data_IF_121217181451
#
_entry.id   IF_121217181451
#
_cell.length_a   1.000
_cell.length_b   1.000
_cell.length_c   1.000
_cell.angle_alpha   90.00
_cell.angle_beta   90.00
_cell.angle_gamma   90.00
#
_symmetry.space_group_name_H-M   'P 1'
#
loop_
_entity.id
_entity.type
_entity.pdbx_description
1 polymer ?
#
# COMPACT_ATOMS: atom_id res chain seq x y z
N UNK A 1 -0.32 0.03 -4.65
CA UNK A 1 0.28 -1.24 -3.55
C UNK A 1 0.98 -1.69 -3.69
N UNK A 2 1.79 -2.20 -2.46
CA UNK A 2 3.04 -3.10 -2.82
C UNK A 2 3.25 -4.31 -2.50
N UNK A 3 3.57 -5.03 -3.42
CA UNK A 3 3.78 -6.99 -3.12
C UNK A 3 5.12 -7.02 -2.74
N UNK A 4 5.47 -8.13 -1.89
CA UNK A 4 6.83 -8.01 -1.09
C UNK A 4 7.54 -9.29 -2.47
N UNK A 5 9.00 -9.38 -1.70
CA UNK A 5 9.54 -10.22 -2.62
C UNK A 5 10.84 -10.32 -1.52
N UNK A 6 11.82 -11.60 -1.63
CA UNK A 6 12.64 -11.68 -0.80
C UNK A 6 13.75 -10.87 -1.23
N UNK A 7 14.96 -10.61 -0.65
CA UNK A 7 16.07 -10.19 -1.10
C UNK A 7 17.10 -11.35 -1.95
N UNK A 8 16.82 -12.66 -1.71
CA UNK A 8 17.60 -13.68 -2.53
C UNK A 8 16.32 -13.85 -3.79
N UNK A 9 15.59 -13.65 -4.01
CA UNK A 9 14.61 -13.64 -5.44
C UNK A 9 14.93 -12.42 -6.08
N UNK A 10 14.79 -11.26 -5.36
CA UNK A 10 14.91 -9.85 -6.17
C UNK A 10 16.37 -10.20 -6.95
N UNK A 11 17.28 -10.75 -6.43
CA UNK A 11 18.97 -10.90 -6.58
C UNK A 11 18.38 -11.36 -8.46
N UNK A 12 18.23 -12.57 -8.51
CA UNK A 12 17.86 -13.46 -9.30
C UNK A 12 16.43 -13.29 -10.57
N UNK A 13 15.36 -13.04 -10.01
CA UNK A 13 14.51 -12.46 -10.53
C UNK A 13 14.25 -10.98 -10.46
N UNK A 14 14.43 -10.06 -11.33
CA UNK A 14 14.25 -8.45 -11.10
C UNK A 14 12.83 -8.04 -12.35
N UNK A 15 11.89 -8.38 -11.59
CA UNK A 15 10.62 -8.56 -12.38
C UNK A 15 9.83 -7.02 -11.90
N UNK A 16 9.54 -5.76 -12.81
CA UNK A 16 8.94 -4.74 -12.59
C UNK A 16 7.87 -4.62 -12.32
N UNK A 17 7.41 -3.99 -10.70
CA UNK A 17 5.84 -3.63 -10.35
C UNK A 17 4.87 -4.11 -11.24
N UNK A 18 3.57 -4.35 -10.85
CA UNK A 18 2.76 -4.82 -11.69
C UNK A 18 1.43 -3.49 -12.05
N UNK A 19 2.19 -2.79 -12.91
CA UNK A 19 1.11 -1.66 -13.72
C UNK A 19 1.31 -0.27 -12.71
N UNK A 20 0.42 0.51 -12.95
CA UNK A 20 0.17 1.91 -12.29
C UNK A 20 0.32 1.30 -10.62
N UNK A 21 0.64 2.99 -10.16
CA UNK A 21 0.36 2.84 -8.08
C UNK A 21 0.75 1.74 -7.73
N UNK A 22 1.59 0.58 -7.98
CA UNK A 22 2.37 -0.37 -7.76
C UNK A 22 4.12 -0.09 -7.80
N UNK A 23 4.74 -0.93 -6.11
CA UNK A 23 5.64 -1.05 -6.19
C UNK A 23 6.15 -2.50 -5.29
N UNK A 24 7.67 -2.75 -4.78
CA UNK A 24 8.03 -3.97 -4.39
C UNK A 24 8.71 -3.38 -3.26
N UNK A 25 8.33 -4.16 -1.79
CA UNK A 25 8.73 -3.95 -0.29
C UNK A 25 10.03 -5.55 -0.51
N UNK A 26 10.98 -5.62 0.09
CA UNK A 26 11.77 -6.20 -0.10
C UNK A 26 12.34 -6.48 1.34
N UNK A 27 11.97 -8.05 1.70
CA UNK A 27 12.34 -8.45 3.04
C UNK A 27 13.44 -9.22 2.68
N UNK A 28 14.06 -8.93 3.74
CA UNK A 28 15.36 -9.14 4.38
C UNK A 28 15.34 -11.02 4.69
N UNK A 29 15.47 -11.93 4.43
CA UNK A 29 15.60 -13.28 4.17
C UNK A 29 17.07 -14.02 5.16
N UNK A 30 16.69 -15.22 5.04
CA UNK A 30 18.02 -15.94 6.45
C UNK A 30 19.13 -15.62 5.67
N UNK A 31 19.01 -15.78 4.15
CA UNK A 31 20.15 -16.26 3.00
C UNK A 31 21.03 -14.74 2.79
N UNK A 32 20.00 -13.87 3.30
CA UNK A 32 20.78 -12.72 2.43
C UNK A 32 21.29 -11.62 3.40
N UNK A 33 21.22 -12.57 4.83
CA UNK A 33 21.55 -11.53 5.92
C UNK A 33 23.58 -11.83 5.97
N UNK A 34 23.82 -10.41 5.94
CA UNK A 34 25.37 -10.50 6.17
C UNK A 34 25.89 -11.37 7.08
N UNK A 35 26.96 -11.52 6.76
CA UNK A 35 27.54 -12.73 7.71
C UNK A 35 28.93 -12.17 7.68
N UNK A 36 29.79 -12.13 8.82
CA UNK A 36 30.94 -11.25 9.22
C UNK A 36 31.95 -12.71 9.93
N UNK A 37 33.39 -12.81 9.91
CA UNK A 37 33.68 -13.92 10.32
C UNK A 37 33.42 -15.28 9.97
N UNK A 38 33.47 -15.50 8.64
CA UNK A 38 32.90 -17.00 7.64
C UNK A 38 31.89 -17.70 8.41
N UNK A 39 30.63 -16.46 8.53
CA UNK A 39 29.19 -16.88 9.33
C UNK A 39 29.43 -16.52 10.89
N UNK A 40 30.44 -16.65 11.77
CA UNK A 40 30.28 -16.54 12.79
C UNK A 40 29.59 -15.33 13.79
N UNK A 41 29.62 -14.43 12.70
CA UNK A 41 28.31 -12.96 13.39
C UNK A 41 27.73 -12.46 11.96
N UNK A 42 26.93 -11.90 12.99
CA UNK A 42 26.05 -10.70 11.47
C UNK A 42 26.56 -9.80 11.78
N UNK A 43 26.75 -9.39 10.42
CA UNK A 43 26.53 -7.88 10.40
C UNK A 43 25.74 -6.49 10.74
N UNK A 44 25.43 -5.28 11.17
CA UNK A 44 23.75 -4.81 11.51
C UNK A 44 23.99 -4.02 10.10
N UNK A 45 25.30 -3.44 9.68
CA UNK A 45 25.93 -2.79 8.24
C UNK A 45 25.15 -3.26 6.77
N UNK A 46 24.04 -2.81 6.38
CA UNK A 46 23.76 -3.27 4.86
C UNK A 46 24.80 -2.48 4.01
N UNK A 47 25.25 -3.26 2.99
CA UNK A 47 26.51 -3.35 2.18
C UNK A 47 25.89 -2.60 0.66
N UNK A 48 24.61 -2.60 0.62
CA UNK A 48 23.98 -2.57 -0.53
C UNK A 48 22.53 -2.42 -0.72
N UNK A 49 22.30 -1.93 -2.06
CA UNK A 49 20.55 -2.09 -1.99
C UNK A 49 20.72 -3.29 -3.16
N UNK A 50 18.66 -3.31 -3.09
CA UNK A 50 17.69 -2.21 -2.71
C UNK A 50 17.68 -2.59 -0.89
N UNK A 51 17.29 -1.52 -0.15
CA UNK A 51 16.63 -1.89 1.27
C UNK A 51 15.88 -2.62 1.77
N UNK A 52 15.99 -3.52 2.40
CA UNK A 52 14.90 -3.90 2.99
C UNK A 52 13.89 -3.52 3.95
N UNK A 53 12.90 -3.54 4.24
CA UNK A 53 11.61 -3.05 4.55
C UNK A 53 11.32 -3.22 6.11
N UNK A 54 11.17 -5.00 5.97
CA UNK A 54 11.06 -5.59 6.92
C UNK A 54 11.36 -5.69 8.10
N UNK A 55 12.71 -4.95 8.56
CA UNK A 55 13.55 -4.71 9.46
C UNK A 55 13.84 -2.63 9.82
N UNK A 56 14.29 -2.47 10.64
CA UNK A 56 14.24 -1.48 11.35
C UNK A 56 15.38 -0.88 11.02
N UNK A 57 15.42 0.18 10.28
CA UNK A 57 16.54 1.39 9.68
C UNK A 57 17.45 2.31 10.50
N UNK A 58 18.56 2.48 10.85
CA UNK A 58 18.94 3.77 11.40
C UNK A 58 19.80 3.95 10.25
N UNK A 59 20.14 5.35 9.84
CA UNK A 59 20.80 6.11 8.90
C UNK A 59 22.04 7.03 10.26
N UNK A 60 23.42 6.48 9.94
CA UNK A 60 24.63 6.83 10.48
C UNK A 60 25.19 7.58 9.87
N UNK A 61 26.13 8.81 9.89
CA UNK A 61 26.51 10.03 9.72
C UNK A 61 27.23 10.71 10.56
N UNK A 62 28.39 11.66 9.78
CA UNK A 62 29.20 12.46 10.89
C UNK A 62 29.34 13.78 10.17
N UNK A 63 28.54 14.93 11.25
CA UNK A 63 29.03 16.32 11.11
C UNK A 63 30.13 16.49 11.71
N UNK A 64 31.21 17.27 10.81
CA UNK A 64 32.26 18.27 11.54
C UNK A 64 31.88 19.61 11.39
N UNK A 65 32.49 20.17 12.55
CA UNK A 65 31.77 21.48 13.30
C UNK A 65 33.53 21.82 13.77
N UNK A 66 34.00 23.15 13.32
CA UNK A 66 35.89 23.12 14.11
C UNK A 66 36.30 22.29 14.88
N UNK A 67 36.56 21.50 13.46
CA UNK A 67 37.70 20.33 14.14
C UNK A 67 37.05 19.08 14.78
N UNK A 68 35.78 19.14 15.83
CA UNK A 68 34.97 17.93 16.38
C UNK A 68 33.93 17.35 15.54
N UNK A 69 34.31 15.76 15.67
CA UNK A 69 33.40 14.93 14.52
C UNK A 69 32.37 14.65 15.62
N UNK A 70 31.19 14.48 15.31
CA UNK A 70 29.75 14.43 16.15
C UNK A 70 29.16 12.87 15.03
N UNK A 71 28.70 12.23 15.96
CA UNK A 71 28.34 10.87 15.22
C UNK A 71 26.80 10.92 15.34
N UNK A 72 25.81 11.23 14.31
CA UNK A 72 24.40 11.25 14.05
C UNK A 72 23.96 9.55 14.02
N UNK A 73 22.66 9.25 14.01
CA UNK A 73 21.79 8.38 14.32
C UNK A 73 20.54 8.99 14.02
N UNK A 74 20.12 8.40 13.02
CA UNK A 74 18.53 8.67 12.41
C UNK A 74 17.88 7.64 12.44
N UNK A 75 16.99 6.76 13.21
CA UNK A 75 16.00 6.03 12.65
C UNK A 75 15.02 6.43 11.67
N UNK A 76 15.17 5.50 10.32
CA UNK A 76 14.48 6.29 9.14
C UNK A 76 13.34 5.02 8.40
N UNK A 77 12.13 4.98 7.96
CA UNK A 77 11.77 4.10 6.90
C UNK A 77 11.96 4.56 5.30
N UNK A 78 12.97 3.58 4.96
CA UNK A 78 12.77 3.74 3.59
C UNK A 78 11.63 2.98 2.54
N UNK A 79 10.95 3.84 1.72
CA UNK A 79 9.13 2.69 0.96
C UNK A 79 10.19 3.36 -0.43
N UNK A 80 10.34 2.33 -0.76
CA UNK A 80 10.45 2.64 -2.58
C UNK A 80 9.56 3.37 -3.40
N UNK A 81 10.02 4.21 -4.07
CA UNK A 81 9.06 5.41 -4.91
C UNK A 81 8.00 4.06 -5.61
N UNK A 82 6.88 4.08 -5.93
CA UNK A 82 5.66 3.70 -6.90
C UNK A 82 6.23 3.73 -8.39
N UNK A 83 5.60 3.11 -9.06
CA UNK A 83 5.59 3.09 -10.13
C UNK A 83 7.01 2.84 -10.67
N UNK A 84 8.58 3.24 -10.09
CA UNK A 84 9.86 2.67 -10.90
C UNK A 84 9.74 1.50 -10.36
N UNK A 85 10.97 1.19 -11.31
CA UNK A 85 11.41 0.17 -11.05
C UNK A 85 12.30 -0.16 -10.18
N UNK A 86 12.37 -0.83 -8.37
CA UNK A 86 13.75 -1.19 -7.75
C UNK A 86 14.58 -0.79 -7.82
N UNK A 87 15.24 -1.30 -8.86
CA UNK A 87 16.86 -1.12 -9.55
C UNK A 87 17.81 0.61 -9.56
N UNK A 88 15.94 1.32 -9.66
CA UNK A 88 16.31 2.41 -9.37
C UNK A 88 16.45 3.60 -8.26
N UNK A 89 16.51 2.59 -6.73
CA UNK A 89 17.09 2.98 -5.86
C UNK A 89 16.19 4.36 -5.33
N UNK A 90 14.86 4.72 -6.08
CA UNK A 90 14.33 5.61 -5.54
C UNK A 90 13.24 5.26 -4.04
N UNK A 91 13.88 6.14 -3.21
CA UNK A 91 12.91 6.09 -1.82
C UNK A 91 12.79 7.11 -0.98
N UNK A 92 11.29 7.57 -0.74
CA UNK A 92 10.92 8.05 0.31
C UNK A 92 11.22 8.33 1.58
N UNK A 93 12.04 8.64 2.43
CA UNK A 93 12.66 9.08 3.54
C UNK A 93 11.82 9.40 4.74
N UNK A 94 11.60 8.48 5.39
CA UNK A 94 10.74 8.97 6.66
C UNK A 94 11.42 8.93 7.69
N UNK A 95 11.56 10.34 8.75
CA UNK A 95 11.29 10.24 9.83
C UNK A 95 10.74 9.13 10.83
N UNK A 96 11.82 8.16 11.67
CA UNK A 96 11.11 7.32 12.66
C UNK A 96 10.54 7.53 13.87
N UNK A 97 11.75 8.71 14.87
CA UNK A 97 11.79 9.41 15.84
C UNK A 97 11.67 10.78 15.34
N UNK A 98 11.27 11.73 16.94
CA UNK A 98 11.81 12.90 17.44
C UNK A 98 9.95 13.85 16.88
N UNK A 99 10.70 15.32 17.00
CA UNK A 99 9.62 16.01 16.59
C UNK A 99 8.95 15.97 15.27
N UNK A 100 9.64 15.13 14.17
CA UNK A 100 8.87 15.14 12.77
C UNK A 100 8.65 13.82 12.66
N UNK A 101 8.85 12.98 13.63
CA UNK A 101 8.04 11.45 12.95
C UNK A 101 6.84 11.30 12.41
N UNK A 102 6.97 10.35 11.69
CA UNK A 102 5.99 9.80 10.29
C UNK A 102 6.33 10.96 9.50
N UNK A 103 6.71 11.94 9.46
CA UNK A 103 7.09 13.00 8.17
C UNK A 103 7.96 12.54 7.20
N UNK A 104 7.62 13.01 6.17
CA UNK A 104 8.69 12.68 4.81
C UNK A 104 9.86 13.79 4.81
N UNK A 105 11.39 13.28 5.15
CA UNK A 105 12.38 14.34 4.67
C UNK A 105 12.02 15.07 3.15
N UNK A 106 12.66 16.13 3.05
CA UNK A 106 12.34 16.66 1.56
C UNK A 106 13.87 17.14 1.15
N UNK A 107 14.31 17.55 -0.45
CA UNK A 107 14.80 18.26 -0.79
C UNK A 107 14.93 19.62 -0.30
N UNK A 108 15.59 20.54 0.41
CA UNK A 108 15.86 22.16 0.15
C UNK A 108 15.50 22.59 -1.33
N UNK A 109 14.67 23.40 -1.47
CA UNK A 109 14.85 24.08 -3.26
C UNK A 109 15.51 25.70 -3.19
N UNK A 110 15.25 26.10 -4.22
CA UNK A 110 15.92 27.34 -4.66
C UNK A 110 15.11 28.60 -3.51
N UNK A 111 13.61 28.20 -3.19
CA UNK A 111 13.05 29.23 -2.63
C UNK A 111 13.59 29.05 -0.87
N UNK A 112 14.06 28.20 -0.97
CA UNK A 112 14.65 27.76 0.68
C UNK A 112 16.04 28.65 1.12
N UNK A 113 16.39 28.84 -0.33
CA UNK A 113 18.09 29.47 -0.41
C UNK A 113 18.18 31.15 0.62
N UNK A 114 16.62 31.51 -0.19
CA UNK A 114 16.52 33.13 -0.32
C UNK A 114 15.88 33.62 0.90
N UNK A 115 15.63 32.57 2.18
CA UNK A 115 15.42 33.06 3.76
C UNK A 115 15.87 33.28 4.52
N UNK A 116 17.62 32.87 4.08
CA UNK A 116 18.41 33.73 4.56
C UNK A 116 19.26 35.02 4.71
N UNK A 117 19.23 35.49 5.53
CA UNK A 117 19.49 36.98 5.60
C UNK A 117 21.03 37.35 5.27
N UNK A 118 20.80 38.28 4.19
CA UNK A 118 22.21 38.59 3.31
C UNK A 118 23.31 38.92 4.91
N UNK A 119 24.02 38.42 5.02
CA UNK A 119 25.22 38.98 5.67
C UNK A 119 26.28 38.34 6.32
N UNK A 120 26.60 36.10 6.03
CA UNK A 120 27.31 35.66 6.04
C UNK A 120 27.94 34.81 5.17
N UNK A 121 29.03 34.91 4.95
CA UNK A 121 29.96 34.43 3.63
C UNK A 121 30.13 33.19 3.39
N UNK A 122 29.30 32.04 3.99
CA UNK A 122 29.21 30.76 4.07
C UNK A 122 27.93 30.28 3.48
N UNK A 123 27.13 30.29 1.97
CA UNK A 123 26.29 29.80 2.00
C UNK A 123 25.70 28.44 2.08
N UNK A 124 25.12 28.44 3.31
CA UNK A 124 24.65 27.13 3.90
C UNK A 124 23.24 27.29 3.45
N UNK A 125 22.85 26.13 2.58
CA UNK A 125 21.45 25.83 2.53
C UNK A 125 20.91 25.36 3.69
N UNK A 126 19.85 26.49 4.06
CA UNK A 126 19.16 25.40 4.98
C UNK A 126 18.49 24.26 4.50
N UNK A 127 18.32 23.13 5.41
CA UNK A 127 17.43 22.11 5.60
C UNK A 127 16.29 22.30 5.77
N UNK A 128 15.80 21.63 4.36
CA UNK A 128 14.40 21.95 4.25
C UNK A 128 13.63 21.02 5.44
N UNK A 129 12.28 21.65 6.31
CA UNK A 129 11.93 20.86 7.15
C UNK A 129 10.66 19.16 6.80
N UNK A 130 11.15 18.52 7.43
CA UNK A 130 10.26 17.54 7.12
C UNK A 130 8.56 17.98 7.37
N UNK A 131 7.52 17.16 6.14
CA UNK A 131 6.50 17.62 6.17
C UNK A 131 6.08 16.33 5.81
N UNK A 132 4.61 16.41 5.93
CA UNK A 132 3.21 15.26 5.25
C UNK A 132 3.79 14.70 4.65
N UNK A 133 4.41 13.41 4.48
CA UNK A 133 4.02 12.57 3.46
C UNK A 133 3.78 12.66 1.53
N UNK A 134 3.81 12.87 0.59
CA UNK A 134 3.00 13.49 -0.24
C UNK A 134 3.82 12.33 -1.72
N UNK A 135 3.06 11.51 -1.73
CA UNK A 135 3.41 10.15 -2.64
C UNK A 135 3.79 11.30 -4.43
N UNK A 136 3.40 12.03 -4.40
CA UNK A 136 3.45 13.02 -5.84
C UNK A 136 4.52 14.00 -5.63
N UNK A 137 4.57 14.65 -4.73
CA UNK A 137 5.56 15.21 -4.17
C UNK A 137 7.43 14.98 -4.90
N UNK A 138 7.67 15.68 -5.72
CA UNK A 138 8.66 15.12 -6.30
C UNK A 138 10.47 15.53 -5.26
N UNK A 139 9.84 16.45 -4.17
CA UNK A 139 10.97 17.18 -3.19
C UNK A 139 10.96 16.25 -2.21
N UNK A 140 10.46 15.41 -1.89
CA UNK A 140 9.93 14.29 -0.83
C UNK A 140 11.05 13.07 -1.97
N UNK A 141 11.30 13.02 -2.36
CA UNK A 141 12.04 11.51 -3.64
C UNK A 141 13.63 11.82 -3.67
N UNK A 142 14.00 10.49 -3.33
CA UNK A 142 15.74 10.47 -3.26
C UNK A 142 16.16 8.72 -4.03
N UNK A 143 16.91 9.61 -4.98
CA UNK A 143 18.17 8.27 -5.74
C UNK A 143 18.89 8.06 -4.97
N UNK A 144 19.32 6.89 -4.36
CA UNK A 144 20.08 6.12 -3.25
C UNK A 144 20.70 5.70 -4.23
N UNK A 145 22.55 5.85 -4.46
CA UNK A 145 23.08 5.17 -5.07
C UNK A 145 24.47 4.23 -3.65
N UNK A 146 24.87 3.03 -3.95
CA UNK A 146 25.24 2.09 -3.07
C UNK A 146 26.67 2.48 -3.36
N UNK A 147 27.43 1.59 -1.83
CA UNK A 147 28.52 2.22 -1.73
C UNK A 147 29.69 2.33 -2.88
N UNK A 148 30.87 2.83 -3.61
CA UNK A 148 31.63 2.46 -4.15
C UNK A 148 32.49 1.24 -3.64
N UNK A 149 33.14 0.50 -4.30
CA UNK A 149 33.73 -0.63 -3.68
C UNK A 149 35.12 -0.08 -2.57
N UNK A 150 35.58 0.87 -2.47
CA UNK A 150 36.24 1.35 -1.41
C UNK A 150 36.12 2.13 -0.76
N UNK A 151 34.58 2.87 -0.82
CA UNK A 151 33.34 3.43 0.04
C UNK A 151 32.26 2.26 1.15
N UNK A 152 32.40 2.42 2.28
CA UNK A 152 30.95 1.15 2.33
C UNK A 152 29.84 2.34 3.15
N UNK A 153 29.90 3.66 2.21
CA UNK A 153 28.97 4.79 2.56
C UNK A 153 28.43 4.75 0.86
N UNK A 154 26.81 5.05 1.38
CA UNK A 154 25.76 5.60 0.69
C UNK A 154 25.83 7.06 0.52
N UNK A 155 25.21 7.34 -0.78
CA UNK A 155 24.87 9.08 -1.02
C UNK A 155 23.41 9.02 -1.75
N UNK A 156 22.80 10.41 -1.46
CA UNK A 156 21.72 10.45 -2.04
C UNK A 156 21.94 11.59 -2.92
N UNK A 157 21.00 12.05 -4.35
CA UNK A 157 20.68 13.03 -4.87
C UNK A 157 19.42 13.36 -4.82
N UNK A 158 18.92 14.29 -5.34
CA UNK A 158 17.51 14.80 -5.28
C UNK A 158 17.48 14.18 -7.47
N UNK A 159 16.23 13.99 -7.31
CA UNK A 159 15.60 13.96 -8.59
C UNK A 159 15.85 15.23 -10.05
N UNK A 160 15.94 16.38 -8.96
CA UNK A 160 16.54 17.78 -9.78
C UNK A 160 17.53 17.89 -9.37
N UNK A 161 18.38 18.23 -10.59
CA UNK A 161 19.69 18.76 -10.24
C UNK A 161 20.45 19.91 -9.63
N UNK A 162 19.25 21.04 -8.90
CA UNK A 162 19.87 22.26 -8.40
C UNK A 162 19.35 21.96 -6.57
N UNK A 163 18.29 20.52 -6.49
CA UNK A 163 17.65 20.81 -5.33
C UNK A 163 19.12 19.79 -4.28
N UNK A 164 18.79 20.50 -2.54
CA UNK A 164 20.21 19.89 -1.91
C UNK A 164 19.26 18.69 -0.82
N UNK A 165 19.85 17.65 -0.60
CA UNK A 165 18.92 16.70 -0.02
C UNK A 165 19.25 17.00 1.70
N UNK A 166 18.45 16.52 2.44
CA UNK A 166 18.50 16.47 3.88
C UNK A 166 20.17 16.01 4.24
N UNK A 167 20.75 16.69 5.52
CA UNK A 167 21.39 16.19 6.02
C UNK A 167 22.03 15.04 6.08
N UNK A 168 20.45 14.17 7.18
CA UNK A 168 20.92 12.85 7.13
C UNK A 168 21.47 12.00 5.79
N UNK A 169 20.80 12.68 4.51
CA UNK A 169 21.12 11.63 3.69
C UNK A 169 22.14 12.49 2.41
N UNK A 170 22.49 13.68 2.67
CA UNK A 170 23.34 14.73 1.68
C UNK A 170 24.82 14.41 1.75
N UNK A 171 25.23 13.94 2.88
CA UNK A 171 26.84 13.87 3.20
C UNK A 171 27.27 12.61 2.48
N UNK A 172 28.30 13.04 1.64
CA UNK A 172 29.20 11.56 1.06
C UNK A 172 29.56 10.85 2.46
N UNK A 173 29.15 9.48 2.78
CA UNK A 173 29.71 8.69 4.17
C UNK A 173 28.47 8.07 4.73
N UNK A 174 27.36 8.27 4.61
CA UNK A 174 26.55 7.74 5.60
C UNK A 174 26.35 6.31 5.54
N UNK A 175 26.03 5.47 6.57
CA UNK A 175 26.08 4.09 6.21
C UNK A 175 24.04 3.42 6.40
N UNK A 176 24.27 2.71 6.71
CA UNK A 176 22.88 2.31 6.92
C UNK A 176 22.88 0.89 8.04
N UNK A 177 22.50 0.46 9.15
CA UNK A 177 22.63 0.08 10.23
C UNK A 177 21.34 -0.43 10.05
N UNK A 178 20.63 -2.30 10.30
CA UNK A 178 19.52 -2.50 10.61
C UNK A 178 19.51 -3.41 12.31
N UNK A 179 18.16 -3.09 13.05
CA UNK A 179 17.80 -3.85 14.02
C UNK A 179 17.72 -5.57 13.86
N UNK A 180 18.23 -6.49 14.72
CA UNK A 180 18.12 -7.70 14.53
C UNK A 180 17.23 -8.46 15.29
N UNK A 181 16.58 -7.59 16.01
CA UNK A 181 15.82 -7.62 17.12
C UNK A 181 14.23 -7.03 16.70
N UNK A 182 14.56 -6.11 16.46
CA UNK A 182 12.92 -5.67 16.07
C UNK A 182 12.48 -5.10 14.63
N UNK A 183 11.54 -5.86 14.02
CA UNK A 183 10.95 -6.33 12.51
C UNK A 183 9.74 -4.95 12.63
N UNK A 184 9.47 -4.97 11.45
CA UNK A 184 8.24 -3.79 11.07
C UNK A 184 6.94 -4.45 10.77
N UNK A 185 7.05 -6.25 11.01
CA UNK A 185 5.70 -7.06 11.02
C UNK A 185 5.36 -7.16 9.27
N UNK A 186 6.12 -6.92 8.27
CA UNK A 186 6.03 -7.12 6.77
C UNK A 186 6.48 -8.74 6.61
N UNK A 187 6.05 -9.27 6.16
CA UNK A 187 6.27 -10.40 5.66
C UNK A 187 5.90 -11.07 4.18
N UNK A 188 6.44 -12.11 3.56
CA UNK A 188 6.62 -12.41 2.20
C UNK A 188 5.63 -13.33 1.78
N UNK A 189 4.33 -12.53 2.09
CA UNK A 189 3.43 -13.41 1.86
C UNK A 189 2.26 -12.49 0.67
N UNK A 190 2.58 -11.58 0.13
CA UNK A 190 1.72 -10.13 -0.59
C UNK A 190 2.40 -10.56 -1.71
N UNK A 191 1.99 -11.86 -2.65
CA UNK A 191 1.90 -11.69 -4.22
C UNK A 191 1.29 -11.17 -5.07
N UNK A 192 0.47 -10.01 -4.66
CA UNK A 192 -0.28 -9.69 -5.87
C UNK A 192 -1.25 -10.30 -6.41
N UNK A 193 -1.80 -10.47 -6.94
CA UNK A 193 -3.49 -11.28 -7.63
C UNK A 193 -2.68 -12.46 -7.62
N UNK A 194 -3.33 -13.32 -7.40
CA UNK A 194 -3.50 -14.88 -7.45
C UNK A 194 -4.52 -15.76 -8.54
N UNK A 195 -3.27 -16.14 -9.02
CA UNK A 195 -3.85 -17.46 -10.31
C UNK A 195 -5.73 -17.75 -10.01
N UNK A 196 -6.02 -18.42 -9.14
CA UNK A 196 -7.62 -18.62 -9.39
C UNK A 196 -8.21 -17.92 -9.07
N UNK A 197 -8.09 -16.39 -8.84
CA UNK A 197 -9.14 -15.39 -9.07
C UNK A 197 -9.96 -15.71 -10.15
N UNK A 198 -9.55 -16.12 -10.99
CA UNK A 198 -10.70 -15.89 -12.52
C UNK A 198 -11.17 -17.64 -12.04
N UNK A 199 -11.16 -18.21 -11.38
CA UNK A 199 -12.03 -19.69 -10.95
C UNK A 199 -13.04 -19.23 -9.94
N UNK A 200 -13.72 -18.27 -10.35
CA UNK A 200 -15.01 -17.82 -9.33
C UNK A 200 -15.48 -18.87 -8.02
N UNK A 201 -15.32 -18.43 -6.92
CA UNK A 201 -15.96 -19.26 -5.62
C UNK A 201 -17.07 -19.90 -6.21
N UNK A 202 -17.04 -21.53 -5.84
CA UNK A 202 -17.80 -22.51 -5.87
C UNK A 202 -18.85 -23.10 -4.40
N UNK A 203 -18.33 -21.98 -3.72
CA UNK A 203 -19.27 -22.61 -2.55
C UNK A 203 -19.76 -21.27 -2.36
N UNK A 204 -21.10 -20.97 -2.09
CA UNK A 204 -21.78 -19.76 -1.70
C UNK A 204 -21.63 -19.51 -0.31
N UNK A 205 -21.27 -18.53 -0.17
CA UNK A 205 -21.06 -17.82 1.17
C UNK A 205 -19.83 -18.24 2.41
N UNK A 206 -19.21 -18.21 1.06
CA UNK A 206 -17.71 -18.64 1.54
C UNK A 206 -16.70 -17.43 0.86
N UNK A 207 -16.08 -16.78 1.22
CA UNK A 207 -14.90 -15.67 1.08
C UNK A 207 -13.66 -16.32 0.78
N UNK A 208 -13.30 -16.17 -0.40
CA UNK A 208 -12.30 -17.05 -0.85
C UNK A 208 -11.11 -15.68 -1.04
N UNK A 209 -9.39 -15.50 -0.38
CA UNK A 209 -8.47 -14.98 -0.82
C UNK A 209 -8.09 -14.86 -2.00
N UNK A 210 -7.83 -14.01 -2.92
CA UNK A 210 -7.73 -13.81 -4.35
C UNK A 210 -6.37 -12.86 -4.32
N UNK A 211 -6.13 -12.43 -3.58
CA UNK A 211 -4.87 -11.42 -3.77
C UNK A 211 -4.43 -10.76 -2.58
N UNK A 212 -3.35 -10.39 -2.42
CA UNK A 212 -2.80 -9.96 -1.15
C UNK A 212 -1.32 -8.69 -1.51
N UNK A 213 -1.57 -7.57 -1.00
CA UNK A 213 -0.46 -6.59 -1.10
C UNK A 213 -0.03 -6.25 0.69
N UNK A 214 0.25 -4.90 0.68
CA UNK A 214 0.94 -4.14 1.58
C UNK A 214 0.84 -2.54 1.17
N UNK A 215 -0.14 -1.37 1.90
CA UNK A 215 -0.37 0.00 1.70
C UNK A 215 0.81 0.54 3.07
N UNK A 216 1.85 0.73 2.61
CA UNK A 216 2.72 2.10 3.92
C UNK A 216 2.31 2.76 4.35
N UNK A 217 2.02 2.96 5.87
CA UNK A 217 1.55 3.52 6.51
C UNK A 217 1.66 5.33 5.67
N UNK A 218 2.27 5.68 5.06
CA UNK A 218 2.33 7.15 4.52
C UNK A 218 1.02 7.29 2.98
N UNK A 219 0.25 6.00 3.17
CA UNK A 219 -0.93 6.18 1.84
C UNK A 219 -2.20 6.21 2.90
N UNK A 220 -2.02 5.97 4.05
CA UNK A 220 -3.12 5.77 5.06
C UNK A 220 -2.72 6.86 6.09
N UNK A 221 -4.27 7.90 6.26
CA UNK A 221 -3.88 9.22 7.28
C UNK A 221 -5.28 8.88 8.37
N UNK A 222 -5.16 8.12 9.57
CA UNK A 222 -5.65 8.18 10.40
C UNK A 222 -5.45 9.46 11.89
N UNK A 223 -6.37 9.40 12.61
CA UNK A 223 -6.46 10.48 14.06
C UNK A 223 -5.38 10.83 14.17
N UNK A 224 -4.45 9.67 14.26
CA UNK A 224 -3.03 9.54 15.34
C UNK A 224 -2.07 9.47 14.29
N UNK A 225 -1.09 9.88 13.52
CA UNK A 225 -0.56 9.54 12.52
C UNK A 225 1.43 9.17 13.15
N UNK A 226 1.35 9.56 14.43
CA UNK A 226 2.20 8.80 15.55
C UNK A 226 2.57 7.45 16.05
N UNK A 227 0.94 7.26 16.28
CA UNK A 227 0.63 5.91 16.81
C UNK A 227 0.81 4.73 15.67
N UNK A 228 0.75 5.30 14.16
CA UNK A 228 0.35 4.78 13.10
C UNK A 228 2.17 3.95 12.56
N UNK A 229 3.08 4.85 12.86
CA UNK A 229 4.39 4.42 12.75
C UNK A 229 5.11 3.39 13.68
N UNK A 230 4.62 3.74 15.07
CA UNK A 230 4.89 2.36 16.26
C UNK A 230 4.08 1.06 16.17
N UNK A 231 2.92 1.24 15.43
CA UNK A 231 1.80 0.10 15.86
C UNK A 231 2.03 -0.50 14.07
N UNK A 232 1.87 0.07 12.87
CA UNK A 232 1.48 -0.07 11.80
C UNK A 232 2.12 0.11 10.53
N UNK A 233 3.36 0.07 10.36
CA UNK A 233 4.44 0.53 9.38
C UNK A 233 3.95 0.46 8.09
N UNK A 234 3.37 -1.15 8.38
CA UNK A 234 2.53 -1.53 6.64
C UNK A 234 1.43 -2.40 6.99
N UNK A 235 0.25 -1.57 6.43
CA UNK A 235 -1.12 -2.23 6.46
C UNK A 235 -1.19 -3.39 5.37
N UNK A 236 -1.47 -4.54 5.87
CA UNK A 236 -1.78 -5.43 5.04
C UNK A 236 -3.35 -5.48 4.15
N UNK A 237 -3.15 -5.63 2.88
CA UNK A 237 -4.50 -5.30 1.68
C UNK A 237 -4.75 -6.79 1.20
N UNK A 238 -6.05 -7.34 1.52
CA UNK A 238 -6.61 -8.63 1.21
C UNK A 238 -7.64 -8.32 -0.15
N UNK A 239 -7.28 -8.89 -0.98
CA UNK A 239 -8.65 -8.86 -2.22
C UNK A 239 -9.64 -10.56 -1.98
N UNK A 240 -10.81 -10.09 -1.59
CA UNK A 240 -11.82 -11.69 -1.10
C UNK A 240 -12.72 -11.81 -2.39
N UNK A 241 -12.82 -12.98 -2.97
CA UNK A 241 -14.46 -12.88 -3.62
C UNK A 241 -15.16 -13.75 -2.96
N UNK A 242 -16.52 -13.15 -3.02
CA UNK A 242 -17.63 -14.54 -2.43
C UNK A 242 -18.93 -13.90 -3.38
N UNK A 243 -19.80 -14.51 -3.35
CA UNK A 243 -21.03 -14.60 -3.46
C UNK A 243 -22.20 -14.34 -2.96
N UNK A 244 -22.76 -12.65 -3.28
CA UNK A 244 -23.81 -12.08 -2.17
C UNK A 244 -25.37 -12.28 -2.89
N UNK A 245 -26.73 -12.62 -1.92
CA UNK A 245 -27.67 -12.85 -2.44
C UNK A 245 -28.27 -11.38 -2.59
N UNK A 246 -28.90 -11.30 -3.54
CA UNK A 246 -29.35 -10.18 -4.21
C UNK A 246 -31.00 -10.45 -4.45
N UNK A 247 -31.36 -11.42 -4.33
CA UNK A 247 -32.44 -11.70 -4.53
C UNK A 247 -33.11 -13.06 -4.16
N UNK A 248 -34.43 -13.14 -3.90
CA UNK A 248 -34.72 -14.47 -3.33
C UNK A 248 -36.25 -14.74 -3.76
N UNK A 249 -36.42 -15.64 -3.72
CA UNK A 249 -38.38 -16.02 -3.83
C UNK A 249 -38.74 -17.49 -4.17
N UNK A 250 -39.87 -17.81 -3.12
CA UNK A 250 -40.19 -18.47 -3.04
C UNK A 250 -41.59 -19.08 -3.96
N UNK A 251 -41.58 -20.49 -4.54
CA UNK A 251 -42.50 -20.86 -5.52
C UNK A 251 -43.91 -21.22 -4.59
N UNK A 252 -44.63 -19.96 -4.20
CA UNK A 252 -45.60 -19.85 -3.81
C UNK A 252 -47.12 -20.86 -4.48
N UNK A 253 -46.90 -21.12 -6.19
CA UNK A 253 -47.97 -21.10 -6.74
C UNK A 253 -48.18 -22.71 -7.37
N UNK A 254 -47.18 -23.36 -7.28
CA UNK A 254 -46.39 -24.55 -7.77
C UNK A 254 -46.93 -24.85 -9.27
N UNK A 255 -47.31 -24.04 -9.93
CA UNK A 255 -46.98 -24.04 -11.53
C UNK A 255 -46.29 -23.25 -12.33
N UNK A 256 -45.74 -22.08 -11.70
CA UNK A 256 -45.14 -21.34 -12.24
C UNK A 256 -43.54 -21.54 -12.36
N UNK A 257 -42.97 -22.26 -13.56
CA UNK A 257 -41.71 -22.13 -14.11
C UNK A 257 -40.78 -21.24 -14.81
N UNK A 258 -41.15 -20.33 -14.70
CA UNK A 258 -40.31 -19.29 -15.03
C UNK A 258 -40.10 -17.92 -13.58
N UNK A 259 -38.91 -17.67 -13.35
CA UNK A 259 -38.76 -16.64 -12.30
C UNK A 259 -38.12 -14.82 -13.21
N UNK A 260 -38.90 -13.98 -13.25
CA UNK A 260 -38.18 -12.87 -13.55
C UNK A 260 -37.97 -12.06 -12.62
N UNK A 261 -36.78 -11.49 -12.09
CA UNK A 261 -35.83 -11.00 -11.38
C UNK A 261 -35.45 -9.20 -11.68
N UNK A 262 -36.17 -8.52 -11.41
CA UNK A 262 -36.04 -6.99 -11.03
C UNK A 262 -35.61 -6.26 -10.27
N UNK A 263 -33.53 -6.35 -9.69
CA UNK A 263 -33.38 -6.07 -8.47
C UNK A 263 -32.26 -4.66 -8.64
N UNK A 264 -32.54 -3.81 -7.93
CA UNK A 264 -31.19 -2.76 -8.17
C UNK A 264 -29.93 -3.40 -6.97
N UNK A 265 -28.82 -2.80 -7.84
CA UNK A 265 -27.59 -3.00 -6.82
C UNK A 265 -26.95 -1.84 -6.94
N UNK A 266 -26.25 -1.94 -5.61
CA UNK A 266 -25.21 -1.25 -5.64
C UNK A 266 -23.56 -1.34 -5.77
N UNK A 267 -23.11 -0.72 -7.24
CA UNK A 267 -22.05 -1.33 -7.51
C UNK A 267 -20.64 -1.23 -6.53
N UNK A 268 -20.88 -0.03 -5.75
CA UNK A 268 -19.47 -0.16 -4.65
C UNK A 268 -20.02 0.67 -3.35
N UNK A 269 -19.80 -0.32 -2.51
CA UNK A 269 -20.56 0.14 -1.51
C UNK A 269 -18.81 0.52 -0.17
N UNK A 270 -18.09 1.43 0.11
CA UNK A 270 -17.14 1.74 1.08
C UNK A 270 -18.40 1.52 2.73
N UNK A 271 -16.50 0.75 3.25
CA UNK A 271 -16.77 0.80 5.12
C UNK A 271 -15.94 1.01 5.88
N UNK A 272 -15.83 1.69 6.74
CA UNK A 272 -14.95 2.28 7.88
C UNK A 272 -14.90 1.78 8.93
N UNK A 273 -14.34 0.76 9.31
CA UNK A 273 -14.59 0.06 10.52
C UNK A 273 -15.81 -0.84 10.85
N UNK A 274 -15.58 -0.86 9.46
CA UNK A 274 -17.11 -1.75 9.70
C UNK A 274 -18.38 -1.26 8.98
N UNK A 275 -18.38 -0.15 9.47
CA UNK A 275 -19.66 0.92 9.07
C UNK A 275 -19.85 2.06 7.76
N UNK A 276 -20.93 1.30 7.15
CA UNK A 276 -21.03 1.41 5.58
C UNK A 276 -21.33 3.33 6.01
N UNK A 277 -20.82 3.98 4.76
CA UNK A 277 -20.67 5.64 4.29
C UNK A 277 -21.52 5.67 3.14
N UNK A 278 -21.95 7.00 3.46
CA UNK A 278 -22.92 7.08 2.65
C UNK A 278 -22.20 7.96 1.42
N UNK A 279 -21.35 9.03 1.42
CA UNK A 279 -21.00 9.60 0.78
C UNK A 279 -19.59 8.90 -0.02
N UNK A 280 -19.64 7.84 -1.02
CA UNK A 280 -18.12 6.92 -1.30
C UNK A 280 -17.43 7.28 -1.84
N UNK A 281 -17.51 8.74 -2.54
CA UNK A 281 -16.50 9.06 -3.09
C UNK A 281 -15.42 9.92 -2.23
N UNK A 282 -15.46 10.03 -1.09
CA UNK A 282 -15.21 11.02 -0.26
C UNK A 282 -14.60 12.70 -0.54
N UNK A 283 -13.98 13.47 0.22
CA UNK A 283 -13.64 14.37 -0.42
C UNK A 283 -12.25 14.17 -0.57
N UNK A 284 -11.26 14.44 -1.77
CA UNK A 284 -10.18 14.63 -2.04
C UNK A 284 -9.48 15.85 -2.08
N UNK A 285 -8.28 16.03 -0.99
CA UNK A 285 -8.02 17.22 -0.85
C UNK A 285 -6.77 17.59 -1.67
N UNK A 286 -5.96 19.03 -1.63
CA UNK A 286 -4.85 18.92 -2.04
C UNK A 286 -3.82 17.91 -2.39
N UNK A 287 -3.93 17.34 -1.96
CA UNK A 287 -2.27 16.37 -1.67
C UNK A 287 -3.49 14.63 -2.09
N UNK A 288 -3.75 14.81 -2.86
CA UNK A 288 -4.90 13.86 -3.25
C UNK A 288 -5.13 12.84 -2.23
N UNK A 289 -5.28 12.91 -0.88
CA UNK A 289 -5.73 11.82 -0.06
C UNK A 289 -7.14 12.42 -0.13
N UNK A 290 -8.01 10.95 -0.02
CA UNK A 290 -9.23 10.67 -0.32
C UNK A 290 -9.80 10.64 1.42
N UNK A 291 -10.63 11.92 2.00
CA UNK A 291 -10.98 11.80 3.35
C UNK A 291 -12.43 11.26 3.29
N UNK A 292 -12.61 10.63 4.11
CA UNK A 292 -13.86 9.69 4.76
C UNK A 292 -14.10 10.17 6.00
N UNK A 293 -15.51 10.15 6.60
CA UNK A 293 -16.06 10.49 7.93
C UNK A 293 -17.33 9.51 7.88
N UNK A 294 -17.17 8.69 9.43
CA UNK A 294 -18.24 7.98 9.81
C UNK A 294 -18.18 7.98 11.06
N UNK A 295 -19.20 8.31 11.83
CA UNK A 295 -18.95 8.24 13.34
C UNK A 295 -18.54 9.07 14.45
N UNK A 296 -17.84 10.36 14.11
CA UNK A 296 -16.82 10.99 14.40
C UNK A 296 -15.40 10.53 14.13
N UNK A 297 -15.39 9.89 13.41
CA UNK A 297 -14.34 8.96 12.79
C UNK A 297 -13.62 9.54 11.50
N UNK A 298 -12.38 10.34 11.12
CA UNK A 298 -12.00 10.61 10.06
C UNK A 298 -10.72 9.35 9.29
N UNK A 299 -10.81 9.00 8.31
CA UNK A 299 -9.94 7.93 7.32
C UNK A 299 -9.19 8.95 6.29
N UNK A 300 -7.95 9.19 5.67
CA UNK A 300 -7.84 9.35 5.07
C UNK A 300 -7.29 8.49 4.14
N UNK A 301 -7.22 8.39 3.04
CA UNK A 301 -6.75 7.31 2.35
C UNK A 301 -5.99 7.85 0.79
N UNK A 302 -4.82 7.79 0.45
CA UNK A 302 -4.33 8.62 -1.14
C UNK A 302 -4.90 7.49 -2.49
N UNK A 303 -5.09 8.48 -2.61
CA UNK A 303 -5.78 8.34 -3.88
C UNK A 303 -5.25 7.39 -4.89
N UNK A 304 -3.60 6.97 -4.77
CA UNK A 304 -2.68 6.10 -5.34
C UNK A 304 -3.78 5.13 -5.08
N UNK A 305 -3.52 4.59 -4.00
CA UNK A 305 -4.62 3.09 -3.51
C UNK A 305 -5.71 2.62 -4.08
N UNK A 306 -6.69 3.83 -4.11
CA UNK A 306 -7.80 3.63 -4.28
C UNK A 306 -7.82 3.20 -5.66
N UNK A 307 -7.22 4.15 -6.91
CA UNK A 307 -6.90 4.00 -8.24
C UNK A 307 -6.28 2.68 -8.37
N UNK A 308 -5.50 2.04 -7.83
CA UNK A 308 -4.84 0.57 -8.12
C UNK A 308 -6.09 -0.23 -7.56
N UNK A 309 -6.60 -0.54 -6.72
CA UNK A 309 -8.01 -1.38 -6.63
C UNK A 309 -9.10 -0.95 -7.64
N UNK A 310 -9.57 0.24 -8.01
CA UNK A 310 -9.96 0.31 -9.02
C UNK A 310 -9.66 0.04 -10.28
N UNK A 311 -8.47 -0.13 -10.55
CA UNK A 311 -7.94 -0.58 -11.73
C UNK A 311 -7.95 -2.26 -12.01
N UNK A 312 -7.67 -3.23 -10.36
CA UNK A 312 -7.72 -4.22 -10.64
C UNK A 312 -9.18 -5.17 -10.63
N UNK A 313 -10.01 -4.20 -10.03
CA UNK A 313 -11.43 -4.93 -10.57
C UNK A 313 -12.02 -4.58 -12.09
N UNK A 314 -11.59 -3.46 -12.64
CA UNK A 314 -11.91 -3.14 -14.22
C UNK A 314 -11.05 -4.16 -14.99
N UNK A 315 -9.75 -4.21 -14.98
CA UNK A 315 -9.44 -5.14 -15.67
C UNK A 315 -9.63 -7.19 -15.58
N UNK A 316 -10.97 -6.85 -14.43
CA UNK A 316 -11.83 -8.09 -14.19
C UNK A 316 -13.05 -7.99 -14.90
N UNK A 317 -13.49 -7.14 -15.36
CA UNK A 317 -14.70 -6.57 -15.65
C UNK A 317 -15.74 -5.60 -14.88
N UNK A 318 -15.14 -5.78 -14.07
CA UNK A 318 -15.83 -4.54 -13.48
C UNK A 318 -16.20 -2.96 -14.17
N UNK A 319 -17.55 -2.66 -14.15
CA UNK A 319 -17.40 -1.30 -14.83
C UNK A 319 -17.69 -0.28 -13.57
N UNK A 320 -17.18 1.18 -14.11
CA UNK A 320 -17.53 2.07 -13.18
C UNK A 320 -18.96 2.99 -13.36
N UNK A 321 -20.06 2.53 -13.00
CA UNK A 321 -20.95 3.09 -12.95
C UNK A 321 -21.41 3.58 -11.25
N UNK A 322 -21.37 5.25 -11.52
CA UNK A 322 -21.88 5.62 -10.05
C UNK A 322 -23.30 5.55 -9.61
N UNK A 323 -24.02 5.22 -10.69
CA UNK A 323 -25.74 4.81 -10.44
C UNK A 323 -25.81 3.30 -9.47
N UNK A 324 -26.90 3.17 -9.17
CA UNK A 324 -27.35 1.61 -9.17
C UNK A 324 -27.68 0.88 -10.31
N UNK A 325 -26.78 -0.60 -10.35
CA UNK A 325 -27.08 -0.96 -11.44
C UNK A 325 -28.76 -2.20 -11.69
N UNK A 326 -29.25 -2.25 -12.43
CA UNK A 326 -30.38 -2.81 -12.46
C UNK A 326 -30.03 -3.82 -13.14
N UNK A 327 -30.28 -5.16 -12.34
CA UNK A 327 -30.15 -6.66 -12.99
C UNK A 327 -31.49 -7.46 -13.05
N UNK A 328 -31.53 -7.54 -14.81
CA UNK A 328 -33.16 -7.84 -15.19
C UNK A 328 -32.76 -8.95 -15.98
N UNK A 329 -33.14 -10.12 -15.17
CA UNK A 329 -33.12 -11.55 -15.43
C UNK A 329 -34.49 -12.44 -15.29
N UNK A 330 -34.28 -12.97 -16.60
CA UNK A 330 -35.64 -14.21 -16.81
C UNK A 330 -34.57 -15.75 -16.81
N UNK A 331 -34.92 -16.35 -15.74
CA UNK A 331 -34.71 -17.82 -15.24
C UNK A 331 -35.44 -18.85 -15.17
N UNK A 332 -35.65 -20.06 -16.06
CA UNK A 332 -36.04 -21.13 -16.28
C UNK A 332 -36.09 -22.45 -14.94
N UNK A 333 -36.92 -23.14 -14.65
CA UNK A 333 -36.69 -24.00 -13.87
C UNK A 333 -37.06 -25.19 -14.70
N UNK A 334 -35.34 -26.01 -14.98
CA UNK A 334 -35.66 -27.11 -15.86
C UNK A 334 -35.55 -28.40 -15.25
N UNK A 335 -36.32 -28.59 -14.06
CA UNK A 335 -36.53 -30.15 -13.48
C UNK A 335 -37.40 -30.88 -13.65
N UNK A 336 -37.67 -30.99 -14.30
CA UNK A 336 -38.59 -32.10 -15.40
C UNK A 336 -39.78 -32.13 -14.31
N UNK A 337 -40.69 -33.42 -13.97
CA UNK A 337 -41.94 -33.10 -13.10
C UNK A 337 -41.46 -32.75 -11.75
N UNK A 338 -40.53 -32.43 -11.31
CA UNK A 338 -40.51 -31.54 -10.00
C UNK A 338 -41.03 -30.63 -9.98
N UNK A 339 -41.57 -30.15 -9.28
CA UNK A 339 -41.78 -28.25 -8.48
C UNK A 339 -40.69 -27.95 -7.80
N UNK A 340 -39.78 -26.66 -8.08
CA UNK A 340 -39.43 -25.77 -7.12
C UNK A 340 -39.77 -25.24 -6.32
N UNK A 341 -38.85 -24.81 -5.05
CA UNK A 341 -39.33 -24.33 -3.74
C UNK A 341 -39.15 -22.92 -3.53
N UNK A 342 -37.59 -22.17 -4.14
CA UNK A 342 -37.19 -21.34 -3.78
C UNK A 342 -36.12 -21.00 -4.93
N UNK A 343 -36.17 -19.95 -5.42
CA UNK A 343 -34.96 -19.36 -6.51
C UNK A 343 -34.26 -18.50 -5.78
N UNK A 344 -33.12 -18.25 -5.48
CA UNK A 344 -31.83 -17.68 -5.41
C UNK A 344 -30.84 -16.84 -6.39
N UNK A 345 -30.60 -15.46 -6.46
CA UNK A 345 -29.63 -15.27 -7.59
C UNK A 345 -28.43 -14.46 -6.68
N UNK A 346 -27.86 -14.51 -7.22
CA UNK A 346 -26.24 -13.82 -6.18
C UNK A 346 -25.86 -13.35 -7.06
N UNK A 347 -24.62 -12.52 -7.04
CA UNK A 347 -23.70 -11.33 -7.31
C UNK A 347 -22.24 -11.60 -6.81
N UNK A 348 -20.99 -11.83 -7.70
CA UNK A 348 -20.09 -11.79 -7.44
C UNK A 348 -19.61 -10.51 -6.59
N UNK A 349 -19.24 -10.52 -5.45
CA UNK A 349 -18.63 -9.62 -4.88
C UNK A 349 -16.98 -9.65 -4.92
N UNK A 350 -15.89 -8.89 -5.03
CA UNK A 350 -14.65 -8.56 -4.71
C UNK A 350 -14.35 -7.06 -3.22
N UNK A 351 -13.90 -8.15 -2.56
CA UNK A 351 -13.77 -6.89 -1.44
C UNK A 351 -12.33 -6.86 -0.96
N UNK A 352 -12.28 -5.53 -1.66
CA UNK A 352 -10.50 -5.17 -0.84
C UNK A 352 -10.87 -4.94 0.64
N UNK A 353 -9.87 -5.20 1.38
CA UNK A 353 -9.79 -5.36 2.85
C UNK A 353 -8.31 -4.76 3.29
N UNK A 354 -8.42 -3.51 4.14
CA UNK A 354 -7.01 -3.31 4.49
C UNK A 354 -7.51 -3.36 5.95
N UNK A 355 -6.15 -3.92 6.70
CA UNK A 355 -6.39 -4.40 7.90
C UNK A 355 -5.01 -3.18 8.86
N UNK A 356 -5.10 -3.32 10.21
CA UNK A 356 -4.06 -2.80 10.93
C UNK A 356 -3.43 -4.21 11.01
N UNK A 357 -2.22 -3.87 11.73
CA UNK A 357 -0.87 -4.93 12.26
C UNK A 357 -1.75 -6.71 13.16
N UNK A 358 -2.45 -5.76 14.27
CA UNK A 358 -3.48 -6.16 15.16
C UNK A 358 -4.90 -6.74 15.07
N UNK A 359 -5.15 -6.95 13.10
CA UNK A 359 -6.09 -7.63 12.44
C UNK A 359 -6.97 -6.43 12.37
N UNK A 360 -7.04 -5.64 12.98
CA UNK A 360 -8.42 -4.63 13.40
C UNK A 360 -8.64 -4.27 11.42
N UNK A 361 -10.02 -4.26 11.36
CA UNK A 361 -10.48 -3.59 9.79
C UNK A 361 -10.14 -1.95 9.85
N UNK A 362 -9.45 -1.42 8.77
CA UNK A 362 -9.69 0.23 8.67
C UNK A 362 -10.65 0.41 7.63
N UNK A 363 -10.95 0.00 6.45
CA UNK A 363 -11.41 0.24 5.44
C UNK A 363 -11.97 -1.33 4.73
N UNK A 364 -12.89 -1.62 3.97
CA UNK A 364 -13.40 -2.36 3.29
C UNK A 364 -13.82 -1.53 1.83
N UNK A 365 -13.59 -1.54 0.60
CA UNK A 365 -14.05 -1.58 -0.81
C UNK A 365 -14.59 -2.79 -1.12
N UNK A 366 -16.23 -2.44 -1.74
CA UNK A 366 -16.70 -3.82 -2.18
C UNK A 366 -16.81 -3.70 -3.58
N UNK A 367 -16.53 -4.18 -4.19
CA UNK A 367 -17.43 -4.18 -5.82
C UNK A 367 -17.62 -5.16 -5.93
N UNK A 368 -19.29 -4.75 -6.93
CA UNK A 368 -20.50 -5.89 -7.08
C UNK A 368 -20.60 -6.25 -8.62
N UNK A 369 -19.99 -7.33 -8.91
CA UNK A 369 -19.69 -7.48 -10.70
C UNK A 369 -21.26 -7.49 -10.91
N UNK A 370 -22.02 -6.83 -11.66
CA UNK A 370 -23.69 -7.34 -11.96
C UNK A 370 -23.75 -7.99 -13.01
N UNK A 371 -22.56 -8.61 -13.77
CA UNK A 371 -22.53 -9.09 -15.13
C UNK A 371 -22.18 -10.41 -15.17
N UNK A 372 -21.76 -11.01 -13.48
CA UNK A 372 -20.97 -12.03 -12.57
C UNK A 372 -22.12 -12.22 -11.90
N UNK A 373 -23.62 -13.44 -12.48
CA UNK A 373 -24.17 -13.70 -11.32
C UNK A 373 -24.30 -15.42 -12.17
N UNK A 374 -24.80 -16.08 -10.19
CA UNK A 374 -25.06 -17.09 -9.92
C UNK A 374 -26.53 -17.02 -9.96
N UNK A 375 -27.45 -18.73 -9.96
CA UNK A 375 -28.19 -18.70 -9.61
C UNK A 375 -28.55 -20.32 -8.57
N UNK A 376 -29.16 -20.43 -7.59
CA UNK A 376 -29.75 -21.54 -7.23
C UNK A 376 -31.00 -21.72 -7.34
N UNK A 377 -31.73 -23.03 -7.69
CA UNK A 377 -32.74 -23.92 -7.32
C UNK A 377 -32.87 -24.36 -6.25
N UNK A 378 -33.63 -24.51 -5.36
CA UNK A 378 -33.99 -25.53 -4.44
C UNK A 378 -35.11 -26.08 -4.83
N UNK A 379 -35.23 -27.61 -4.71
CA UNK A 379 -36.73 -28.51 -5.15
C UNK A 379 -37.07 -29.40 -3.93
#
# INVERSE_FOLDING_TARGET
MYVTRTLSDYRTNRKAPEGPNSGVLIIQDKESKPTCCLGSCYESRLKGLPFPQNVKLTVKYNITVNNVTTTYRDPVVFIPVLDLKLRSNHYYAIKRSGKHSGESSANATEEDRDRVPFGFCHRHVPEAEPQQSDPYDIYQKFEIHPPKSLSRSYFATSTDLDEVPPELIKKKYWTVEYSTSEDNGLRDDARGLYRHRYNLPTILNSNVLVGKWYVPFIFVHESNANDHLKSTTYYPMSLYQRWEEVYYCENAYKDNREVVVNVQVEPLVVKIEGHEIEEKGGSMDENRVVWFEVANKKLGLNNAVIMRMEREVLNFGWTNHPQLTLIERSSRFNGGDSNWKSYRLYVLVESFVLKRRDESVVVTYEFRHADKLNTKWES
#
